data_IF_535470375203
#
_entry.id   IF_535470375203
#
_cell.length_a   1.000
_cell.length_b   1.000
_cell.length_c   1.000
_cell.angle_alpha   90.00
_cell.angle_beta   90.00
_cell.angle_gamma   90.00
#
_symmetry.space_group_name_H-M   'P 1'
#
loop_
_entity.id
_entity.type
_entity.pdbx_description
1 polymer ?
#
# COMPACT_ATOMS: atom_id res chain seq x y z
N UNK A 1 -41.85 25.16 -33.66
CA UNK A 1 -40.66 24.70 -34.31
C UNK A 1 -39.54 25.46 -32.49
N UNK A 2 -39.85 26.01 -31.93
CA UNK A 2 -38.69 26.71 -30.86
C UNK A 2 -38.99 25.73 -29.80
N UNK A 3 -39.71 25.18 -29.34
CA UNK A 3 -39.99 24.19 -28.13
C UNK A 3 -39.16 22.99 -28.02
N UNK A 4 -39.10 22.46 -29.16
CA UNK A 4 -38.69 21.25 -29.56
C UNK A 4 -37.06 21.19 -29.59
N UNK A 5 -36.78 22.39 -30.66
CA UNK A 5 -34.97 22.67 -30.82
C UNK A 5 -34.52 23.23 -28.92
N UNK A 6 -35.56 24.00 -28.41
CA UNK A 6 -35.45 24.21 -26.73
C UNK A 6 -35.28 23.32 -26.21
N UNK A 7 -35.84 21.89 -26.35
CA UNK A 7 -36.11 20.68 -25.55
C UNK A 7 -34.48 19.92 -25.81
N UNK A 8 -34.23 19.90 -26.90
CA UNK A 8 -32.73 19.13 -27.74
C UNK A 8 -31.75 20.08 -26.76
N UNK A 9 -31.52 21.15 -26.71
CA UNK A 9 -30.91 21.95 -25.88
C UNK A 9 -30.49 21.83 -24.41
N UNK A 10 -31.39 21.49 -24.20
CA UNK A 10 -31.52 21.44 -22.77
C UNK A 10 -31.37 20.03 -22.36
N UNK A 11 -31.32 19.08 -23.08
CA UNK A 11 -31.27 17.90 -23.06
C UNK A 11 -29.54 17.31 -23.65
N UNK A 12 -29.30 17.97 -24.41
CA UNK A 12 -27.75 18.01 -24.66
C UNK A 12 -26.77 18.92 -23.23
N UNK A 13 -27.23 20.02 -22.81
CA UNK A 13 -26.21 20.85 -21.60
C UNK A 13 -27.03 19.55 -20.60
N UNK A 14 -27.83 18.53 -20.38
CA UNK A 14 -27.98 17.61 -19.29
C UNK A 14 -27.08 16.67 -19.37
N UNK A 15 -26.37 16.04 -20.51
CA UNK A 15 -24.93 15.67 -20.80
C UNK A 15 -24.43 15.73 -20.54
N UNK A 16 -23.77 16.58 -20.60
CA UNK A 16 -22.56 17.34 -19.84
C UNK A 16 -21.98 17.36 -18.57
N UNK A 17 -23.40 17.66 -17.86
CA UNK A 17 -23.30 17.85 -16.71
C UNK A 17 -22.55 16.54 -15.36
N UNK A 18 -22.90 15.32 -16.30
CA UNK A 18 -23.17 13.73 -15.43
C UNK A 18 -21.71 13.30 -15.85
N UNK A 19 -20.11 14.02 -16.48
CA UNK A 19 -19.01 13.49 -16.80
C UNK A 19 -17.78 13.92 -15.98
N UNK A 20 -18.55 14.84 -14.72
CA UNK A 20 -17.31 15.08 -13.28
C UNK A 20 -17.71 14.52 -12.43
N UNK A 21 -17.87 12.55 -12.49
CA UNK A 21 -17.68 12.12 -11.01
C UNK A 21 -16.29 11.85 -10.69
N UNK A 22 -15.62 12.53 -9.80
CA UNK A 22 -14.09 12.29 -9.51
C UNK A 22 -14.16 10.73 -9.16
N UNK A 23 -13.46 10.24 -10.04
CA UNK A 23 -13.30 8.91 -9.81
C UNK A 23 -12.62 8.26 -8.24
N UNK A 24 -13.33 7.76 -7.50
CA UNK A 24 -12.37 7.37 -6.43
C UNK A 24 -10.88 6.80 -6.81
N UNK A 25 -10.04 7.64 -6.61
CA UNK A 25 -8.66 7.40 -6.88
C UNK A 25 -8.29 6.22 -5.77
N UNK A 26 -8.45 4.92 -6.14
CA UNK A 26 -7.97 4.25 -5.73
C UNK A 26 -6.44 4.42 -5.39
N UNK A 27 -6.15 4.79 -4.28
CA UNK A 27 -4.73 5.13 -3.84
C UNK A 27 -4.16 3.64 -4.37
N UNK A 28 -3.48 3.16 -4.76
CA UNK A 28 -2.32 1.73 -4.54
C UNK A 28 -1.82 1.74 -2.89
N UNK A 29 -2.49 0.93 -2.81
CA UNK A 29 -1.63 0.71 -1.24
C UNK A 29 -0.56 0.13 -1.66
N UNK A 30 0.43 0.70 -2.29
CA UNK A 30 1.82 0.66 -2.14
C UNK A 30 2.07 0.68 -0.44
N UNK A 31 2.37 -0.68 -0.09
CA UNK A 31 1.96 -1.11 1.19
C UNK A 31 2.23 -0.63 2.39
N UNK A 32 0.78 0.00 2.93
CA UNK A 32 1.35 1.07 3.92
C UNK A 32 1.81 0.24 5.58
N UNK A 33 3.37 1.00 5.24
CA UNK A 33 4.13 0.51 6.55
C UNK A 33 3.26 1.38 7.77
N UNK A 34 2.50 -0.03 8.44
CA UNK A 34 1.52 0.61 9.77
C UNK A 34 3.34 0.68 11.01
N UNK A 35 4.86 0.58 11.01
CA UNK A 35 5.64 0.68 11.51
C UNK A 35 6.61 0.42 10.85
N UNK A 36 7.32 1.55 10.83
CA UNK A 36 9.27 1.02 10.94
C UNK A 36 9.70 0.59 11.54
N UNK A 37 10.70 -0.41 11.21
CA UNK A 37 11.26 -0.98 12.64
C UNK A 37 12.76 -1.15 11.71
N UNK A 38 14.27 -0.73 12.24
CA UNK A 38 15.50 -0.71 12.31
C UNK A 38 15.91 -2.15 13.07
N UNK A 39 16.61 -2.76 11.99
CA UNK A 39 17.03 -4.34 12.72
C UNK A 39 18.23 -3.78 13.52
N UNK A 40 18.00 -4.02 14.90
CA UNK A 40 18.94 -4.41 15.84
C UNK A 40 19.96 -5.53 15.98
N UNK A 41 20.58 -5.56 16.66
CA UNK A 41 21.76 -6.69 17.21
C UNK A 41 20.37 -7.99 17.73
N UNK A 42 20.57 -9.38 17.70
CA UNK A 42 19.67 -10.49 18.27
C UNK A 42 18.34 -10.36 17.80
N UNK A 43 18.17 -9.36 16.27
CA UNK A 43 16.89 -9.67 15.56
C UNK A 43 16.60 -10.99 14.38
N UNK A 44 16.07 -10.91 14.38
CA UNK A 44 15.12 -12.21 12.81
C UNK A 44 13.83 -11.79 12.84
N UNK A 45 13.48 -11.95 11.43
CA UNK A 45 12.34 -11.68 10.89
C UNK A 45 11.15 -12.14 11.48
N UNK A 46 11.06 -13.59 12.09
CA UNK A 46 10.01 -14.39 13.12
C UNK A 46 9.96 -13.60 14.06
N UNK A 47 10.67 -12.97 14.85
CA UNK A 47 10.98 -12.24 16.26
C UNK A 47 10.15 -11.16 16.25
N UNK A 48 10.74 -10.50 15.01
CA UNK A 48 9.71 -9.34 14.58
C UNK A 48 8.29 -9.49 14.15
N UNK A 49 8.06 -10.67 13.71
CA UNK A 49 6.90 -10.98 13.18
C UNK A 49 5.48 -11.18 14.53
N UNK A 50 6.54 -12.14 14.86
CA UNK A 50 5.28 -12.27 16.34
C UNK A 50 5.32 -11.11 17.74
N UNK A 51 6.28 -9.72 17.40
CA UNK A 51 6.19 -8.77 18.12
C UNK A 51 4.95 -7.69 17.62
N UNK A 52 5.39 -7.50 16.05
CA UNK A 52 4.29 -6.62 15.80
C UNK A 52 3.18 -7.33 15.11
N UNK A 53 2.79 -8.31 14.71
CA UNK A 53 1.50 -9.20 13.66
C UNK A 53 1.55 -10.22 14.47
N UNK A 54 2.18 -10.84 16.22
CA UNK A 54 1.34 -11.90 16.83
C UNK A 54 1.72 -13.52 16.44
N UNK A 55 2.17 -13.00 15.15
CA UNK A 55 2.85 -14.48 14.84
C UNK A 55 3.62 -14.83 14.32
N UNK A 56 4.96 -15.51 14.63
CA UNK A 56 6.08 -15.45 14.35
C UNK A 56 6.37 -16.21 12.96
N UNK A 57 5.18 -16.78 12.24
CA UNK A 57 5.21 -17.20 10.56
C UNK A 57 4.47 -16.27 9.94
N UNK A 58 4.35 -15.23 10.21
CA UNK A 58 3.70 -14.40 9.45
C UNK A 58 5.30 -13.07 8.96
N UNK A 59 5.91 -13.15 8.80
CA UNK A 59 7.48 -13.05 8.60
C UNK A 59 7.42 -12.78 7.16
N UNK A 60 6.79 -13.48 6.45
CA UNK A 60 6.96 -13.49 4.38
C UNK A 60 6.49 -11.83 4.44
N UNK A 61 5.08 -11.61 5.29
CA UNK A 61 4.78 -10.51 5.13
C UNK A 61 5.24 -9.37 5.24
N UNK A 62 5.91 -9.13 6.40
CA UNK A 62 7.29 -8.04 6.27
C UNK A 62 8.51 -8.43 5.38
N UNK A 63 8.67 -9.30 4.65
CA UNK A 63 10.12 -9.49 3.21
C UNK A 63 8.98 -8.89 2.16
N UNK A 64 7.34 -9.29 1.93
CA UNK A 64 6.75 -8.59 0.71
C UNK A 64 6.61 -7.42 1.44
N UNK A 65 5.96 -6.45 1.64
CA UNK A 65 5.89 -4.96 2.30
C UNK A 65 7.18 -4.12 2.45
N UNK A 66 8.49 -4.77 2.86
CA UNK A 66 9.50 -4.18 2.74
C UNK A 66 10.14 -3.76 1.37
N UNK A 67 9.66 -5.17 0.59
CA UNK A 67 10.38 -4.92 -0.92
C UNK A 67 9.51 -4.36 -1.71
N UNK A 68 8.45 -4.30 -1.57
CA UNK A 68 7.42 -2.95 -1.70
C UNK A 68 7.98 -2.03 -1.57
N UNK A 69 8.09 -1.92 -0.42
CA UNK A 69 8.69 -0.14 -0.16
C UNK A 69 9.70 0.35 -0.66
N UNK A 70 10.78 -0.95 -0.75
CA UNK A 70 11.58 -0.58 -1.25
C UNK A 70 11.72 -0.35 -2.96
N UNK A 71 11.28 -0.78 -3.16
CA UNK A 71 10.52 -0.39 -4.86
C UNK A 71 10.07 1.53 -5.01
N UNK A 72 9.88 1.64 -4.01
CA UNK A 72 9.39 2.98 -3.90
C UNK A 72 9.90 4.16 -3.54
N UNK A 73 10.83 3.45 -1.78
CA UNK A 73 11.71 4.31 -1.43
C UNK A 73 13.27 3.48 -0.84
N UNK A 74 14.55 3.82 -1.67
CA UNK A 74 15.65 3.22 -1.27
C UNK A 74 15.57 3.44 -0.07
N UNK A 75 15.24 3.76 1.14
CA UNK A 75 15.59 3.98 1.95
C UNK A 75 15.86 2.36 2.88
N UNK A 76 14.27 1.67 2.40
CA UNK A 76 13.92 -0.06 2.88
C UNK A 76 14.99 -0.94 2.22
N UNK A 77 15.09 -1.55 3.24
CA UNK A 77 16.14 -2.84 2.48
C UNK A 77 15.39 -3.91 1.49
N UNK A 78 16.54 -3.83 0.69
CA UNK A 78 16.04 -5.06 -0.28
C UNK A 78 16.21 -6.49 0.11
N UNK A 79 15.76 -7.59 -0.05
CA UNK A 79 15.44 -8.99 0.87
C UNK A 79 15.08 -9.69 -0.30
N UNK A 80 16.70 -9.95 -0.37
CA UNK A 80 16.67 -11.10 -1.45
C UNK A 80 16.65 -12.59 -0.64
N UNK A 81 17.18 -12.26 0.68
CA UNK A 81 17.08 -13.92 1.54
C UNK A 81 16.76 -13.76 2.56
N UNK A 82 15.52 -14.39 2.79
CA UNK A 82 14.74 -13.92 4.45
C UNK A 82 15.21 -14.53 5.49
N UNK A 83 16.62 -15.66 5.37
CA UNK A 83 16.66 -16.08 6.26
C UNK A 83 18.52 -15.39 6.71
N UNK A 84 18.00 -13.83 6.22
CA UNK A 84 19.34 -13.07 6.18
C UNK A 84 19.19 -11.66 6.46
N UNK A 85 19.31 -10.77 7.37
CA UNK A 85 19.08 -9.56 7.60
C UNK A 85 20.10 -9.09 8.50
N UNK A 86 20.22 -7.53 8.06
CA UNK A 86 21.53 -6.94 8.74
C UNK A 86 21.30 -6.08 9.67
N UNK A 87 21.66 -5.75 10.69
CA UNK A 87 21.37 -4.47 11.37
C UNK A 87 21.57 -3.32 10.82
N UNK A 88 20.59 -2.32 11.31
CA UNK A 88 20.62 -1.28 10.48
C UNK A 88 19.82 -1.18 9.07
N UNK A 89 19.06 -2.36 8.87
CA UNK A 89 18.00 -2.52 7.80
C UNK A 89 16.44 -1.75 8.34
N UNK A 90 16.28 -0.94 7.52
CA UNK A 90 15.12 -0.61 7.81
C UNK A 90 13.82 -1.15 6.70
N UNK A 91 12.92 -1.76 7.55
CA UNK A 91 12.00 -3.09 7.53
C UNK A 91 10.42 -2.04 7.11
N UNK A 92 9.54 -2.37 6.79
CA UNK A 92 7.92 -2.33 6.59
C UNK A 92 7.44 -2.92 7.18
N UNK A 93 6.70 -2.45 8.60
CA UNK A 93 5.99 -3.61 8.99
C UNK A 93 4.40 -3.45 8.67
N UNK A 94 3.97 -4.33 7.45
CA UNK A 94 2.30 -4.31 7.13
C UNK A 94 1.26 -4.62 8.37
N UNK A 95 0.19 -3.76 8.21
CA UNK A 95 -1.12 -3.76 9.04
C UNK A 95 -1.15 -5.50 9.16
N UNK A 96 -1.19 -5.62 10.86
CA UNK A 96 -1.68 -7.40 10.95
C UNK A 96 -2.35 -7.87 10.41
N UNK A 97 -3.71 -7.20 10.25
CA UNK A 97 -4.45 -8.02 9.05
C UNK A 97 -4.28 -8.02 7.59
N UNK A 98 -3.40 -7.26 6.88
CA UNK A 98 -2.60 -7.66 5.58
C UNK A 98 -1.84 -8.59 5.99
N UNK A 99 -1.82 -9.29 6.70
CA UNK A 99 -0.41 -10.37 6.92
C UNK A 99 -1.29 -11.57 7.67
N UNK A 100 -1.70 -12.18 6.73
CA UNK A 100 -3.06 -13.30 6.97
C UNK A 100 -3.43 -14.12 6.12
#
# INVERSE_FOLDING_TARGET
MNKLKQLTIVLLLLAVTFGLIPAPIMAQEGAACDADVIVQGDDWLSKIADKFLGDPLAFPAIVEATNTAAAADESYAQIDNPDIIEIGWKLCIPAAEAAQ
#
